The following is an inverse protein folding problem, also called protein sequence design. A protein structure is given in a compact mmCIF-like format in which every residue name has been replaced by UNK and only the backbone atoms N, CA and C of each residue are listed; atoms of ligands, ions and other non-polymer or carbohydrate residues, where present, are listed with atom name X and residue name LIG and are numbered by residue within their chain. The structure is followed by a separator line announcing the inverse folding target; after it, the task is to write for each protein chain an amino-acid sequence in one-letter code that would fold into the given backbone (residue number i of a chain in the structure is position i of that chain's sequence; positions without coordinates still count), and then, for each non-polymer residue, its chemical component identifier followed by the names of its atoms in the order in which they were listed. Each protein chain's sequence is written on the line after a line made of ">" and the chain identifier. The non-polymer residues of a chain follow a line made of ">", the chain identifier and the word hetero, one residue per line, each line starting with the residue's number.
data_IF_977914698916
#
_entry.id   IF_977914698916
#
_cell.length_a   1.000
_cell.length_b   1.000
_cell.length_c   1.000
_cell.angle_alpha   90.00
_cell.angle_beta   90.00
_cell.angle_gamma   90.00
#
_symmetry.space_group_name_H-M   'P 1'
#
loop_
_entity.id
_entity.type
_entity.pdbx_description
1 polymer ?
#
# COMPACT_ATOMS: atom_id res chain seq x y z
N UNK A 1 5.35 -9.96 11.40
CA UNK A 1 5.91 -11.00 10.36
C UNK A 1 7.19 -10.46 9.40
N UNK A 2 8.23 -10.51 9.24
CA UNK A 2 9.35 -9.87 8.60
C UNK A 2 9.37 -10.18 7.18
N UNK A 3 9.57 -8.56 6.30
CA UNK A 3 9.16 -8.76 4.85
C UNK A 3 10.57 -7.98 4.20
N UNK A 4 11.37 -8.86 3.95
CA UNK A 4 12.72 -8.93 3.44
C UNK A 4 12.89 -8.88 1.91
N UNK A 5 14.07 -8.36 1.63
CA UNK A 5 14.70 -9.00 0.06
C UNK A 5 14.74 -10.47 -0.23
N UNK A 6 15.11 -11.22 1.14
CA UNK A 6 15.34 -12.71 0.76
C UNK A 6 13.97 -13.53 0.59
N UNK A 7 13.07 -12.99 1.16
CA UNK A 7 11.58 -13.66 0.98
C UNK A 7 10.45 -12.68 0.08
N UNK A 8 11.10 -11.86 -1.32
CA UNK A 8 10.58 -11.17 -2.20
C UNK A 8 9.25 -9.82 -1.01
N UNK A 9 9.90 -9.42 0.09
CA UNK A 9 8.59 -8.72 0.59
C UNK A 9 7.15 -9.27 0.91
N UNK A 10 7.25 -10.70 1.05
CA UNK A 10 6.17 -11.49 1.20
C UNK A 10 6.39 -12.19 2.26
N UNK A 11 5.45 -11.68 3.46
CA UNK A 11 5.96 -12.23 5.07
C UNK A 11 5.09 -13.94 4.99
N UNK A 12 6.02 -14.80 5.41
CA UNK A 12 6.16 -16.25 5.83
C UNK A 12 4.59 -16.31 6.87
N UNK A 13 4.15 -17.01 7.07
CA UNK A 13 2.99 -17.62 8.03
C UNK A 13 3.75 -17.71 9.50
N UNK A 14 2.87 -16.94 10.21
CA UNK A 14 3.69 -16.87 11.61
C UNK A 14 3.42 -18.14 12.55
N UNK A 15 4.56 -18.70 13.02
CA UNK A 15 5.08 -19.86 14.01
C UNK A 15 3.35 -19.76 14.48
N UNK A 16 3.42 -18.81 15.71
CA UNK A 16 1.71 -19.06 16.25
C UNK A 16 0.95 -18.54 15.75
N UNK A 17 -0.46 -19.18 16.05
CA UNK A 17 -1.66 -18.78 15.34
C UNK A 17 -2.12 -17.62 16.00
N UNK A 18 -2.12 -16.57 15.18
CA UNK A 18 -2.54 -15.53 15.66
C UNK A 18 -4.35 -15.22 15.56
N UNK A 19 -4.99 -14.13 15.87
CA UNK A 19 -6.41 -14.03 16.06
C UNK A 19 -6.69 -12.36 15.33
N UNK A 20 -5.81 -12.08 14.84
CA UNK A 20 -5.74 -11.16 13.73
C UNK A 20 -4.51 -11.45 12.95
N UNK A 21 -4.90 -10.66 11.81
CA UNK A 21 -3.75 -10.66 10.54
C UNK A 21 -3.85 -9.38 9.69
N UNK A 22 -2.86 -8.50 9.94
CA UNK A 22 -2.97 -7.06 9.33
C UNK A 22 -2.08 -7.66 8.46
N UNK A 23 -2.47 -7.48 6.61
CA UNK A 23 -1.59 -7.11 4.99
C UNK A 23 -2.05 -6.07 4.80
N UNK A 24 -1.47 -5.43 4.24
CA UNK A 24 -1.12 -4.41 3.15
C UNK A 24 -0.60 -4.84 1.78
N UNK A 25 -1.29 -4.32 0.93
CA UNK A 25 -0.85 -4.93 -0.27
C UNK A 25 -1.89 -4.52 -1.59
N UNK A 26 -1.52 -3.33 -2.65
CA UNK A 26 -0.19 -3.37 -2.48
C UNK A 26 0.29 -2.25 -1.25
N UNK A 27 2.31 -2.81 -0.95
CA UNK A 27 2.48 -2.56 0.13
C UNK A 27 2.93 -0.78 0.46
N UNK A 28 3.00 -0.16 1.33
CA UNK A 28 3.77 0.78 2.40
C UNK A 28 4.36 0.31 3.18
N UNK A 29 6.08 0.22 3.18
CA UNK A 29 6.93 1.22 2.21
C UNK A 29 7.03 0.62 0.81
N UNK A 30 7.41 -0.73 1.08
CA UNK A 30 8.18 -1.22 -0.12
C UNK A 30 7.83 -1.70 -1.56
N UNK A 31 6.46 -0.85 -1.60
CA UNK A 31 5.89 -0.62 -2.81
C UNK A 31 5.30 -2.38 -3.48
N UNK A 32 5.91 -3.23 -3.30
CA UNK A 32 5.65 -4.51 -3.37
C UNK A 32 4.15 -5.26 -3.44
N UNK A 33 3.95 -6.07 -3.44
CA UNK A 33 2.44 -6.90 -3.94
C UNK A 33 2.76 -8.08 -3.37
N UNK A 34 1.94 -9.19 -3.40
CA UNK A 34 1.50 -10.53 -3.57
C UNK A 34 0.75 -10.79 -5.12
N UNK A 35 0.78 -11.96 -5.23
CA UNK A 35 0.02 -12.76 -6.51
C UNK A 35 -1.43 -13.20 -5.66
N UNK A 36 -2.15 -12.89 -6.28
CA UNK A 36 -3.86 -13.78 -6.16
C UNK A 36 -3.84 -15.14 -5.19
N UNK A 37 -2.87 -15.58 -6.05
CA UNK A 37 -2.53 -17.00 -5.81
C UNK A 37 -2.14 -17.14 -3.63
N UNK A 38 -1.03 -16.23 -3.76
CA UNK A 38 -0.38 -16.23 -2.44
C UNK A 38 -1.42 -15.68 -1.46
N UNK A 39 -2.19 -14.54 -1.98
CA UNK A 39 -3.23 -14.22 -1.12
C UNK A 39 -4.35 -14.93 -0.86
N UNK A 40 -4.35 -15.88 -2.08
CA UNK A 40 -5.91 -17.38 -1.40
C UNK A 40 -5.12 -18.18 -0.36
N UNK A 41 -3.92 -18.20 -0.29
CA UNK A 41 -3.15 -18.96 0.81
C UNK A 41 -3.08 -18.47 2.23
N UNK A 42 -2.99 -17.32 2.11
CA UNK A 42 -3.51 -16.50 3.58
C UNK A 42 -5.00 -16.45 3.42
N UNK A 43 -5.76 -16.16 2.68
CA UNK A 43 -7.58 -17.18 3.07
C UNK A 43 -7.88 -18.19 3.72
N UNK A 44 -7.13 -18.95 2.94
CA UNK A 44 -6.97 -20.44 3.21
C UNK A 44 -6.25 -20.58 5.25
N UNK A 45 -5.45 -20.01 5.37
CA UNK A 45 -4.49 -20.20 6.67
C UNK A 45 -5.39 -19.25 7.39
N UNK A 46 -6.04 -18.31 7.23
CA UNK A 46 -6.80 -17.51 8.22
C UNK A 46 -8.14 -18.58 8.41
N UNK A 47 -9.23 -19.21 7.73
CA UNK A 47 -9.94 -19.84 8.02
C UNK A 47 -9.50 -20.96 8.45
N UNK A 48 -8.60 -21.95 8.16
CA UNK A 48 -8.28 -22.71 9.32
C UNK A 48 -8.04 -22.48 10.30
N UNK A 49 -7.24 -21.37 10.85
CA UNK A 49 -7.41 -21.12 12.22
C UNK A 49 -8.28 -20.59 12.88
N UNK A 50 -8.96 -20.01 12.09
CA UNK A 50 -10.44 -19.08 12.58
C UNK A 50 -9.76 -17.79 12.96
N UNK A 51 -8.74 -17.30 12.16
CA UNK A 51 -8.08 -15.59 12.25
C UNK A 51 -9.19 -15.03 11.36
N UNK A 52 -9.24 -13.60 11.71
CA UNK A 52 -9.62 -12.55 10.87
C UNK A 52 -8.40 -11.84 10.15
N UNK A 53 -8.36 -11.66 8.61
CA UNK A 53 -7.58 -10.72 7.69
C UNK A 53 -7.94 -9.50 7.99
N UNK A 54 -7.17 -8.25 8.52
CA UNK A 54 -7.85 -6.70 8.18
C UNK A 54 -6.51 -6.62 6.51
N UNK A 55 -7.06 -6.63 5.82
CA UNK A 55 -6.62 -6.39 4.08
C UNK A 55 -6.71 -4.75 4.15
N UNK A 56 -5.31 -4.46 4.15
CA UNK A 56 -5.46 -2.56 3.69
C UNK A 56 -5.34 -2.72 2.12
N UNK A 57 -6.06 -2.00 2.01
CA UNK A 57 -5.85 -1.84 -0.15
C UNK A 57 -5.65 -0.81 -0.55
N UNK A 58 -5.67 0.11 0.21
CA UNK A 58 -5.33 1.80 -0.29
C UNK A 58 -4.39 2.07 -1.20
N UNK A 59 -4.15 0.99 -1.83
CA UNK A 59 -3.14 1.27 -3.08
C UNK A 59 -3.72 0.61 -4.27
N UNK A 60 -4.83 -0.52 -4.44
CA UNK A 60 -5.22 -0.93 -5.19
C UNK A 60 -5.35 -0.44 -6.71
N UNK A 61 -5.79 0.82 -6.59
CA UNK A 61 -5.92 1.40 -8.04
C UNK A 61 -4.74 1.68 -8.81
N UNK A 62 -3.52 1.56 -8.32
CA UNK A 62 -2.19 1.16 -8.71
C UNK A 62 -1.21 0.08 -9.00
N UNK A 63 -2.78 -0.81 -9.30
CA UNK A 63 -2.38 -2.49 -9.61
C UNK A 63 -3.06 -2.22 -11.22
N UNK A 64 -1.33 -3.15 -11.62
CA UNK A 64 -1.50 -3.34 -13.14
C UNK A 64 -0.75 -4.73 -13.82
N UNK A 65 -0.44 -5.60 -12.66
CA UNK A 65 -0.75 -6.55 -13.25
C UNK A 65 -1.52 -7.55 -13.13
N UNK A 66 -1.97 -8.58 -14.01
CA UNK A 66 -2.97 -8.99 -14.05
C UNK A 66 -3.14 -10.45 -13.18
N UNK A 67 -2.17 -10.46 -12.45
CA UNK A 67 -1.87 -11.87 -11.75
C UNK A 67 -2.30 -11.82 -10.18
N UNK A 68 -2.63 -10.20 -9.64
CA UNK A 68 -2.81 -9.53 -8.79
C UNK A 68 -3.86 -9.09 -7.95
N UNK A 69 -4.55 -9.26 -7.24
CA UNK A 69 -6.23 -9.33 -7.06
C UNK A 69 -6.24 -7.74 -6.62
N UNK A 70 -7.09 -6.67 -7.09
CA UNK A 70 -7.73 -5.77 -6.69
C UNK A 70 -8.58 -5.80 -5.38
N UNK A 71 -8.87 -6.49 -4.76
CA UNK A 71 -10.09 -7.26 -3.63
C UNK A 71 -9.69 -8.39 -3.46
N UNK A 72 -8.92 -8.62 -1.87
CA UNK A 72 -9.31 -9.76 -1.33
C UNK A 72 -10.91 -10.85 -1.37
N UNK A 73 -11.63 -10.18 -1.92
CA UNK A 73 -12.88 -11.29 -1.77
C UNK A 73 -12.77 -11.51 -3.72
N UNK A 74 -11.91 -11.60 -4.33
CA UNK A 74 -11.70 -12.32 -5.49
C UNK A 74 -11.16 -13.58 -4.79
N UNK A 75 -10.77 -13.84 -3.75
CA UNK A 75 -10.14 -15.26 -3.16
C UNK A 75 -11.78 -15.91 -2.84
N UNK A 76 -11.64 -17.10 -3.16
CA UNK A 76 -12.70 -18.49 -2.08
C UNK A 76 -12.66 -17.94 -0.58
N UNK A 77 -13.49 -17.94 -0.31
CA UNK A 77 -13.54 -18.34 1.39
C UNK A 77 -13.15 -16.95 1.85
N UNK A 78 -12.77 -15.69 1.42
CA UNK A 78 -12.57 -14.26 1.85
C UNK A 78 -13.34 -14.13 2.38
N UNK A 79 -14.80 -14.17 2.16
CA UNK A 79 -16.27 -13.56 3.15
C UNK A 79 -16.54 -13.88 4.59
N UNK A 80 -15.52 -15.09 4.97
CA UNK A 80 -16.24 -16.04 6.28
C UNK A 80 -14.40 -15.22 7.07
N UNK A 81 -13.23 -14.61 6.40
CA UNK A 81 -12.15 -14.41 7.52
C UNK A 81 -11.87 -13.02 7.11
N UNK A 82 -12.18 -12.31 5.94
CA UNK A 82 -11.54 -10.97 5.88
C UNK A 82 -12.55 -9.70 5.96
N UNK A 83 -11.64 -8.68 6.31
CA UNK A 83 -12.52 -6.94 6.08
C UNK A 83 -11.66 -6.53 5.62
N UNK A 84 -12.24 -5.77 4.19
CA UNK A 84 -11.06 -4.51 3.60
C UNK A 84 -11.60 -3.33 3.58
N UNK A 85 -10.32 -2.68 3.43
CA UNK A 85 -9.89 -1.33 3.94
C UNK A 85 -9.52 -0.79 2.69
N UNK A 86 -10.46 0.10 2.22
CA UNK A 86 -10.37 1.10 0.97
C UNK A 86 -10.30 3.10 1.48
N UNK A 87 -9.38 3.17 0.35
CA UNK A 87 -8.81 4.89 0.48
C UNK A 87 -9.25 5.33 -0.86
N UNK A 88 -9.83 6.82 -0.91
CA UNK A 88 -9.73 7.31 -1.82
C UNK A 88 -8.19 8.32 -1.69
N UNK A 89 -7.89 8.49 -0.63
CA UNK A 89 -6.35 9.34 -0.28
C UNK A 89 -5.73 9.52 -1.21
N UNK A 90 -5.54 8.29 -2.01
CA UNK A 90 -4.30 8.31 -3.07
C UNK A 90 -4.53 8.47 -4.27
N UNK A 91 -5.84 7.41 -4.89
CA UNK A 91 -6.13 7.45 -5.82
C UNK A 91 -7.09 8.57 -6.34
N UNK A 92 -7.72 8.93 -5.68
CA UNK A 92 -8.61 10.38 -5.90
C UNK A 92 -7.82 11.63 -5.57
N UNK A 93 -6.74 11.93 -4.80
CA UNK A 93 -6.20 13.07 -3.77
C UNK A 93 -6.72 13.48 -3.08
N UNK A 94 -8.21 12.59 -2.00
CA UNK A 94 -9.10 13.16 -0.71
C UNK A 94 -8.03 12.79 0.33
N UNK A 95 -6.70 13.39 0.51
CA UNK A 95 -5.79 12.95 1.45
C UNK A 95 -6.48 14.04 2.59
N UNK A 96 -7.07 15.53 2.21
CA UNK A 96 -7.20 16.59 2.58
C UNK A 96 -8.71 16.29 2.85
N UNK A 97 -9.71 15.50 2.51
CA UNK A 97 -11.16 15.94 2.11
C UNK A 97 -11.77 14.45 3.22
N UNK A 98 -10.49 13.22 3.38
CA UNK A 98 -10.96 12.47 4.74
C UNK A 98 -11.79 11.52 4.14
N UNK A 99 -11.93 10.56 3.22
CA UNK A 99 -12.78 9.72 2.38
C UNK A 99 -12.10 7.83 2.83
N UNK A 100 -12.80 7.40 3.21
CA UNK A 100 -12.14 5.76 3.02
C UNK A 100 -13.54 5.04 3.15
N UNK A 101 -13.44 3.55 3.31
CA UNK A 101 -14.59 2.92 3.48
C UNK A 101 -14.16 1.53 3.89
N UNK A 102 -14.90 0.70 4.41
CA UNK A 102 -14.80 -0.35 4.88
C UNK A 102 -15.68 -1.43 4.86
N UNK A 103 -15.39 -2.30 4.23
CA UNK A 103 -16.07 -4.16 3.47
C UNK A 103 -16.12 -4.44 4.62
N UNK A 104 -17.33 -5.08 6.04
CA UNK A 104 -17.36 -5.93 6.70
C UNK A 104 -18.25 -6.84 6.47
N UNK A 105 -18.34 -8.05 5.76
CA UNK A 105 -18.84 -9.16 4.88
C UNK A 105 -19.91 -9.64 6.42
N UNK A 106 -21.43 -9.79 6.01
CA UNK A 106 -22.09 -10.63 6.92
C UNK A 106 -22.13 -11.71 7.22
N UNK A 107 -21.24 -12.86 6.73
CA UNK A 107 -20.61 -13.69 6.84
C UNK A 107 -19.23 -14.22 7.78
N UNK A 108 -18.73 -13.31 7.72
CA UNK A 108 -18.15 -12.79 9.15
C UNK A 108 -18.29 -13.06 10.35
N UNK A 109 -18.01 -13.88 11.20
CA UNK A 109 -18.75 -14.34 12.58
C UNK A 109 -17.62 -14.62 13.62
N UNK A 110 -17.58 -14.09 14.93
CA UNK A 110 -17.14 -14.15 15.97
C UNK A 110 -18.04 -14.77 17.25
N UNK A 111 -18.21 -16.00 17.38
CA UNK A 111 -18.89 -17.02 17.32
C UNK A 111 -20.58 -17.03 16.84
N UNK A 112 -21.34 -17.17 17.85
CA UNK A 112 -23.30 -16.37 17.00
C UNK A 112 -23.29 -14.64 16.76
N UNK A 113 -22.49 -14.30 16.62
CA UNK A 113 -22.47 -12.55 16.30
C UNK A 113 -21.54 -12.11 14.73
N UNK A 114 -22.29 -11.93 14.14
CA UNK A 114 -21.49 -11.38 12.63
C UNK A 114 -20.90 -10.01 13.75
N UNK A 115 -19.48 -9.57 12.51
CA UNK A 115 -18.82 -8.69 12.90
C UNK A 115 -19.22 -7.14 12.01
N UNK A 116 -20.11 -7.57 11.18
CA UNK A 116 -20.60 -6.27 9.97
C UNK A 116 -21.93 -5.82 11.37
N UNK A 117 -22.72 -6.73 12.37
CA UNK A 117 -23.72 -6.02 12.94
C UNK A 117 -22.80 -5.24 13.74
N UNK A 118 -21.78 -5.62 15.00
CA UNK A 118 -20.85 -5.03 15.63
C UNK A 118 -20.05 -3.75 14.85
N UNK A 119 -20.07 -3.60 13.90
CA UNK A 119 -19.35 -2.45 12.70
C UNK A 119 -20.10 -1.57 12.24
N UNK A 120 -21.34 -2.10 12.44
CA UNK A 120 -22.63 -1.06 11.89
C UNK A 120 -23.01 -0.13 13.02
N UNK A 121 -23.19 -0.86 14.33
CA UNK A 121 -23.31 0.06 15.50
C UNK A 121 -22.56 1.24 15.89
N UNK A 122 -21.02 0.45 15.99
CA UNK A 122 -19.68 1.29 16.02
C UNK A 122 -19.96 2.31 15.50
N UNK A 123 -19.80 2.21 14.24
CA UNK A 123 -19.44 3.63 13.47
C UNK A 123 -21.14 4.31 13.21
N UNK A 124 -22.06 3.98 13.15
CA UNK A 124 -23.15 4.42 13.52
C UNK A 124 -23.47 5.12 15.01
N UNK A 125 -22.45 5.13 15.63
CA UNK A 125 -22.71 5.75 17.10
C UNK A 125 -21.40 6.54 17.72
N UNK A 126 -20.43 5.99 16.86
CA UNK A 126 -19.06 6.69 17.33
C UNK A 126 -18.77 7.51 16.09
N UNK A 127 -18.92 7.78 14.97
CA UNK A 127 -18.70 8.48 13.76
C UNK A 127 -19.77 8.70 12.97
N UNK A 128 -20.55 8.38 12.61
CA UNK A 128 -21.75 8.52 11.70
C UNK A 128 -21.88 9.05 10.26
N UNK A 129 -20.47 8.87 10.17
CA UNK A 129 -19.92 8.81 8.66
C UNK A 129 -19.28 9.75 8.03
N UNK A 130 -18.42 10.20 6.80
CA UNK A 130 -17.95 11.20 6.57
C UNK A 130 -18.81 12.42 6.37
N UNK A 131 -18.50 13.67 5.97
CA UNK A 131 -19.51 14.81 6.00
C UNK A 131 -20.49 14.39 4.73
N UNK A 132 -21.53 14.79 4.16
CA UNK A 132 -22.16 14.39 3.49
C UNK A 132 -21.30 14.62 2.12
N UNK A 133 -21.28 16.00 1.28
CA UNK A 133 -20.28 16.48 0.18
C UNK A 133 -19.17 15.53 0.21
N UNK A 134 -18.65 15.27 1.11
CA UNK A 134 -17.46 14.27 0.36
C UNK A 134 -17.90 13.06 0.08
N UNK A 135 -18.82 12.64 0.72
CA UNK A 135 -19.61 11.12 0.06
C UNK A 135 -20.05 11.05 -1.04
N UNK A 136 -20.72 12.18 -1.83
CA UNK A 136 -21.02 12.65 -2.84
C UNK A 136 -19.81 12.59 -3.62
N UNK A 137 -18.89 13.72 -3.40
CA UNK A 137 -17.68 13.24 -4.12
C UNK A 137 -17.00 12.15 -4.41
N UNK A 138 -17.29 11.35 -3.42
CA UNK A 138 -16.86 9.63 -3.42
C UNK A 138 -17.34 8.68 -4.54
N UNK A 139 -18.86 9.24 -4.74
CA UNK A 139 -19.68 8.61 -5.67
C UNK A 139 -19.21 8.87 -6.73
N UNK A 140 -18.93 9.96 -6.93
CA UNK A 140 -18.60 11.07 -8.35
C UNK A 140 -17.29 10.21 -9.07
N UNK A 141 -16.60 9.95 -8.38
CA UNK A 141 -15.09 8.91 -8.51
C UNK A 141 -15.90 8.05 -9.58
N UNK A 142 -16.93 7.06 -8.94
CA UNK A 142 -17.83 5.59 -10.10
C UNK A 142 -18.17 6.20 -10.71
N UNK A 143 -18.58 7.24 -11.48
CA UNK A 143 -18.90 7.80 -12.44
C UNK A 143 -18.03 7.35 -13.61
N UNK A 144 -18.75 7.16 -15.02
CA UNK A 144 -17.59 6.79 -16.28
C UNK A 144 -16.38 8.24 -16.56
N UNK A 145 -16.80 9.73 -16.27
CA UNK A 145 -15.73 10.29 -16.03
C UNK A 145 -14.81 10.25 -14.97
N UNK A 146 -15.60 10.29 -13.67
CA UNK A 146 -14.88 10.22 -12.70
C UNK A 146 -13.53 8.98 -12.36
N UNK A 147 -14.01 7.75 -13.35
CA UNK A 147 -13.45 6.60 -13.55
C UNK A 147 -11.80 7.19 -14.64
N UNK A 148 -12.12 7.86 -15.72
CA UNK A 148 -11.16 8.49 -16.64
C UNK A 148 -10.28 9.21 -15.63
N UNK A 149 -10.67 10.15 -15.53
CA UNK A 149 -9.95 11.27 -14.48
C UNK A 149 -8.69 10.52 -13.35
N UNK A 150 -9.40 9.73 -12.60
CA UNK A 150 -8.47 8.32 -12.00
C UNK A 150 -7.79 8.20 -12.37
N UNK A 151 -8.03 7.40 -13.50
CA UNK A 151 -7.11 6.38 -14.41
C UNK A 151 -5.70 7.36 -15.04
N UNK A 152 -6.37 8.49 -15.22
CA UNK A 152 -4.99 9.43 -16.11
C UNK A 152 -4.31 9.80 -14.32
N UNK A 153 -5.23 10.31 -13.63
CA UNK A 153 -4.05 10.73 -12.12
C UNK A 153 -3.22 9.50 -11.72
N UNK A 154 -3.40 8.40 -12.07
CA UNK A 154 -2.62 7.13 -11.26
C UNK A 154 -1.93 6.99 -12.37
N UNK A 155 -2.07 7.13 -14.26
CA UNK A 155 -1.03 7.10 -14.82
C UNK A 155 0.11 8.22 -14.50
N UNK A 156 0.07 9.15 -14.50
CA UNK A 156 1.04 10.49 -14.07
C UNK A 156 1.77 9.75 -13.12
N UNK A 157 1.26 9.31 -11.32
CA UNK A 157 2.09 8.63 -10.34
C UNK A 157 3.20 8.16 -10.66
N UNK A 158 2.51 6.82 -11.65
CA UNK A 158 3.25 5.76 -12.26
C UNK A 158 3.88 5.74 -13.06
N UNK A 159 3.97 7.00 -13.58
CA UNK A 159 4.84 7.48 -14.94
C UNK A 159 5.85 7.97 -13.85
N UNK A 160 5.86 8.46 -12.98
CA UNK A 160 7.18 9.27 -11.98
C UNK A 160 7.51 7.99 -11.10
N UNK A 161 6.90 6.84 -10.66
CA UNK A 161 7.33 5.77 -10.01
C UNK A 161 8.16 5.51 -11.47
N UNK A 162 8.27 4.88 -12.57
CA UNK A 162 9.05 4.84 -13.46
C UNK A 162 9.97 5.27 -13.55
N UNK A 163 10.28 6.63 -13.86
CA UNK A 163 11.43 7.18 -14.06
C UNK A 163 12.59 6.97 -12.76
N UNK A 164 11.76 7.06 -11.48
CA UNK A 164 12.38 6.89 -10.18
C UNK A 164 13.06 5.58 -10.02
N UNK A 165 12.61 4.51 -10.32
CA UNK A 165 12.93 3.32 -10.43
C UNK A 165 14.09 2.82 -11.57
N UNK A 166 13.63 3.42 -12.58
CA UNK A 166 15.10 3.69 -14.06
C UNK A 166 16.32 4.15 -13.79
N UNK A 167 15.67 5.89 -13.26
CA UNK A 167 17.13 6.36 -12.74
C UNK A 167 17.89 5.62 -11.57
N UNK A 168 17.21 5.09 -11.01
CA UNK A 168 17.96 4.43 -9.48
C UNK A 168 18.86 3.28 -9.90
N UNK A 169 17.99 3.01 -10.78
CA UNK A 169 19.00 1.72 -11.25
C UNK A 169 20.04 1.69 -12.49
N UNK A 170 19.68 2.83 -13.13
CA UNK A 170 20.96 3.13 -13.99
C UNK A 170 22.22 3.88 -12.95
N UNK A 171 21.56 4.74 -11.67
CA UNK A 171 22.41 5.03 -11.00
C UNK A 171 23.53 4.03 -10.27
N UNK A 172 23.07 2.36 -10.10
CA UNK A 172 23.50 1.38 -9.55
C UNK A 172 23.25 0.62 -8.41
N UNK A 173 21.88 1.48 -7.88
CA UNK A 173 21.18 0.98 -6.47
C UNK A 173 20.62 -0.17 -6.82
N UNK A 174 20.25 -0.91 -5.67
CA UNK A 174 19.22 -1.69 -5.53
C UNK A 174 17.70 -1.17 -5.20
N UNK A 175 16.51 -1.85 -5.94
CA UNK A 175 15.22 -0.84 -5.75
C UNK A 175 14.37 -2.00 -6.26
N UNK A 176 13.18 -1.95 -5.49
CA UNK A 176 12.17 -2.58 -5.68
C UNK A 176 11.06 -1.85 -5.36
N UNK A 177 10.06 -2.11 -5.49
CA UNK A 177 8.66 -1.68 -5.50
C UNK A 177 8.72 -0.87 -7.34
N UNK A 178 7.53 0.06 -7.03
CA UNK A 178 7.19 1.06 -8.09
C UNK A 178 6.42 0.67 -9.31
N UNK A 179 5.79 -0.69 -9.15
CA UNK A 179 5.30 -1.24 -10.69
C UNK A 179 3.80 -1.10 -10.19
N UNK A 180 2.78 -1.99 -9.04
CA UNK A 180 2.22 -1.78 -8.79
C UNK A 180 1.87 -0.94 -7.45
N UNK A 181 2.45 0.18 -7.04
CA UNK A 181 2.20 1.14 -6.22
C UNK A 181 3.17 2.39 -6.31
N UNK A 182 3.20 3.41 -5.97
CA UNK A 182 3.81 4.86 -6.11
C UNK A 182 5.11 4.89 -5.37
N UNK A 183 5.27 3.72 -4.34
CA UNK A 183 6.32 4.01 -3.41
C UNK A 183 7.30 2.68 -4.30
N UNK A 184 8.81 3.58 -4.24
CA UNK A 184 10.03 2.98 -4.54
C UNK A 184 11.12 2.64 -3.02
N UNK A 185 11.34 1.44 -3.24
CA UNK A 185 12.17 0.87 -1.82
C UNK A 185 13.45 0.94 -1.91
N UNK A 186 14.42 1.38 -1.74
CA UNK A 186 15.92 1.17 -2.39
C UNK A 186 16.57 0.59 -1.13
N UNK A 187 17.89 0.24 -1.41
CA UNK A 187 18.50 -0.40 -0.77
C UNK A 187 19.75 0.64 -0.74
N UNK A 188 20.16 1.61 0.98
CA UNK A 188 21.32 2.35 0.79
C UNK A 188 22.39 1.47 0.31
N UNK A 189 23.48 2.42 -0.33
CA UNK A 189 24.64 2.08 -0.27
C UNK A 189 25.48 1.21 0.57
N UNK A 190 26.34 0.11 0.04
CA UNK A 190 26.75 -0.47 1.65
C UNK A 190 26.48 -0.79 3.07
N UNK A 191 25.12 -0.69 2.74
CA UNK A 191 24.21 -0.70 3.76
C UNK A 191 24.33 0.31 4.91
N UNK A 192 24.76 1.80 4.10
CA UNK A 192 24.70 2.76 5.28
C UNK A 192 23.53 2.88 5.90
N UNK A 193 23.78 3.10 7.22
CA UNK A 193 22.34 3.45 8.36
C UNK A 193 21.44 4.29 7.26
N UNK A 194 20.23 3.94 7.43
CA UNK A 194 19.24 4.90 6.85
C UNK A 194 18.83 6.25 7.08
N UNK A 195 19.42 6.66 7.88
CA UNK A 195 19.41 8.07 8.63
C UNK A 195 20.81 8.67 8.52
N UNK A 196 22.19 7.92 8.06
CA UNK A 196 23.03 8.46 7.34
C UNK A 196 22.84 8.69 5.95
N UNK A 197 22.29 7.96 5.31
CA UNK A 197 21.17 8.04 3.81
C UNK A 197 20.59 9.18 3.25
N UNK A 198 19.41 9.69 4.62
CA UNK A 198 18.89 10.68 4.56
C UNK A 198 19.70 11.92 4.66
N UNK A 199 20.79 11.98 5.56
CA UNK A 199 21.52 13.06 5.28
C UNK A 199 22.37 13.24 4.46
N UNK A 200 23.08 11.79 3.77
CA UNK A 200 23.84 12.23 2.56
C UNK A 200 22.55 12.67 0.98
N UNK A 201 21.72 12.22 0.76
CA UNK A 201 20.51 12.64 -0.18
C UNK A 201 20.54 14.01 0.37
N UNK A 202 20.13 14.46 1.64
CA UNK A 202 19.44 15.85 1.55
C UNK A 202 20.78 17.04 1.49
N UNK A 203 22.27 16.65 1.59
CA UNK A 203 23.20 17.59 1.39
C UNK A 203 23.54 18.20 0.24
N UNK A 204 23.69 16.33 -0.67
CA UNK A 204 24.59 16.24 -2.05
C UNK A 204 23.31 16.16 -2.98
N UNK A 205 22.24 16.05 -2.44
CA UNK A 205 21.36 16.13 -3.81
C UNK A 205 19.94 16.99 -3.58
N UNK A 206 20.11 17.38 -2.56
CA UNK A 206 18.86 18.14 -2.01
C UNK A 206 17.41 17.51 -2.62
N UNK A 207 17.59 16.27 -2.25
CA UNK A 207 16.21 14.84 -2.32
C UNK A 207 16.22 14.60 -0.84
N UNK A 208 14.86 14.43 -0.08
CA UNK A 208 14.07 14.23 0.69
C UNK A 208 13.48 12.92 0.54
N UNK A 209 13.13 11.73 1.02
CA UNK A 209 12.39 10.52 1.24
C UNK A 209 12.63 10.30 2.66
N UNK A 210 11.97 9.16 2.92
CA UNK A 210 11.77 8.65 4.28
C UNK A 210 13.07 7.24 4.53
N UNK A 211 13.45 7.88 5.38
CA UNK A 211 14.55 6.57 6.41
C UNK A 211 13.48 5.15 7.08
N UNK A 212 14.33 3.74 6.28
CA UNK A 212 13.68 2.82 6.44
C UNK A 212 13.31 2.40 7.62
N UNK A 213 14.17 2.67 8.19
CA UNK A 213 13.96 2.79 9.89
C UNK A 213 12.98 2.92 10.65
N UNK A 214 12.48 4.03 9.77
CA UNK A 214 11.03 4.39 10.47
C UNK A 214 9.99 3.83 10.27
N UNK A 215 10.38 2.66 9.40
CA UNK A 215 9.18 2.17 9.49
C UNK A 215 9.24 0.20 9.94
N UNK A 216 10.33 0.49 10.84
CA UNK A 216 10.50 -0.63 11.92
C UNK A 216 11.74 -1.59 11.61
N UNK A 217 12.11 -2.20 12.14
CA UNK A 217 13.80 -2.62 12.46
C UNK A 217 14.14 -3.33 11.06
N UNK A 218 13.52 -3.91 10.53
CA UNK A 218 13.72 -4.90 9.11
C UNK A 218 13.76 -3.50 8.12
N UNK A 219 13.29 -2.46 7.96
CA UNK A 219 13.59 -1.28 7.58
C UNK A 219 15.16 -0.77 7.46
N UNK A 220 15.90 -0.96 8.04
CA UNK A 220 17.23 -1.15 8.19
C UNK A 220 18.04 -0.97 7.16
N UNK A 221 19.10 -0.27 6.66
CA UNK A 221 19.78 -0.45 5.69
C UNK A 221 18.91 0.20 3.61
N UNK A 222 17.67 0.24 4.43
CA UNK A 222 16.65 0.70 3.32
C UNK A 222 16.28 2.25 3.53
N UNK A 223 15.62 2.89 1.80
CA UNK A 223 14.89 4.37 1.98
C UNK A 223 13.67 3.79 0.96
N UNK A 224 13.11 5.40 1.00
CA UNK A 224 11.89 4.96 0.81
C UNK A 224 11.65 6.22 -0.10
N UNK A 225 11.40 6.12 -1.21
CA UNK A 225 11.26 7.13 -2.19
C UNK A 225 9.92 7.19 -2.47
N UNK A 226 8.96 8.54 -2.74
CA UNK A 226 7.58 8.51 -3.44
C UNK A 226 7.48 9.01 -4.88
N UNK A 227 6.50 8.77 -5.74
CA UNK A 227 5.93 8.97 -6.71
C UNK A 227 4.53 10.25 -7.07
N UNK A 228 4.52 10.81 -5.67
CA UNK A 228 3.35 12.02 -5.57
C UNK A 228 4.14 13.34 -5.66
N UNK A 229 5.05 13.38 -6.23
CA UNK A 229 5.80 14.60 -6.52
C UNK A 229 5.38 15.31 -8.11
N UNK A 230 5.82 15.99 -8.19
CA UNK A 230 5.24 17.31 -9.87
C UNK A 230 6.34 16.13 -10.75
N UNK A 231 5.90 15.88 -12.00
CA UNK A 231 7.05 15.72 -12.82
C UNK A 231 8.25 16.04 -12.81
N UNK A 232 8.32 17.33 -13.26
CA UNK A 232 9.48 18.10 -13.15
C UNK A 232 10.76 18.03 -11.54
N UNK A 233 10.19 17.91 -10.35
CA UNK A 233 10.67 17.66 -9.49
C UNK A 233 11.31 16.12 -9.46
N UNK A 234 10.44 15.26 -10.01
CA UNK A 234 10.97 13.86 -10.20
C UNK A 234 12.38 13.89 -11.04
N UNK A 235 12.01 14.43 -12.01
CA UNK A 235 13.43 14.60 -13.23
C UNK A 235 14.76 15.07 -12.81
N UNK A 236 14.49 16.48 -11.97
CA UNK A 236 15.50 17.24 -11.21
C UNK A 236 15.99 16.15 -9.97
N UNK A 237 15.44 15.68 -8.96
CA UNK A 237 15.41 14.26 -8.04
C UNK A 237 16.41 13.28 -8.71
N UNK A 238 15.95 13.04 -9.76
CA UNK A 238 16.93 11.44 -9.98
C UNK A 238 17.87 12.35 -10.81
N UNK A 239 18.15 13.28 -11.73
CA UNK A 239 19.59 14.01 -12.34
C UNK A 239 20.73 14.19 -11.19
N UNK A 240 19.71 14.68 -10.04
CA UNK A 240 21.19 14.94 -8.73
C UNK A 240 21.09 13.82 -8.62
N UNK A 241 20.94 12.65 -8.21
CA UNK A 241 20.59 11.88 -7.25
C UNK A 241 22.27 10.60 -8.46
N UNK A 242 21.55 10.81 -9.57
CA UNK A 242 22.63 10.24 -10.73
C UNK A 242 24.06 11.10 -10.51
N UNK A 243 23.97 11.73 -10.33
CA UNK A 243 25.76 12.88 -10.37
C UNK A 243 26.14 12.69 -8.94
N UNK A 244 25.64 11.75 -7.58
CA UNK A 244 26.52 11.43 -6.42
C UNK A 244 27.43 10.59 -6.96
#
# INVERSE_FOLDING_TARGET
>A
MPCTAENDFVPDFPKEEPDIIYLCFPNNPTGTTITKAQLQEWVDYANKIGAVIIYDAAYEAYISEDDVAHSIYECEGARTCAIELRSFSKNAGFTGTRLGFTVVPKDLKAGDVTLHSLWARRHGTKYNGAPYIIQRAGEACYSAEGKAQLKEQVAFYMNNAKIIKEGLKDAGYTVFGGVNAPYIWLQTPDKMPSWDFFDFLLKNANVVGTPGSGFGPSGEGYFRLTAFGSHENTLKAIERIKAL
#
